data_IF_255207302516
#
_entry.id   IF_255207302516
#
_cell.length_a   1.000
_cell.length_b   1.000
_cell.length_c   1.000
_cell.angle_alpha   90.00
_cell.angle_beta   90.00
_cell.angle_gamma   90.00
#
_symmetry.space_group_name_H-M   'P 1'
#
loop_
_entity.id
_entity.type
_entity.pdbx_description
1 polymer ?
#
# COMPACT_ATOMS: atom_id res chain seq x y z
N UNK A 1 -8.29 26.99 0.56
CA UNK A 1 -8.31 25.67 1.28
C UNK A 1 -7.28 25.56 2.29
N UNK A 2 -7.04 24.88 3.39
CA UNK A 2 -6.58 24.78 4.33
C UNK A 2 -5.64 23.45 4.17
N UNK A 3 -4.45 23.49 4.05
CA UNK A 3 -3.36 22.88 3.41
C UNK A 3 -3.63 21.62 4.40
N UNK A 4 -3.63 20.29 3.84
CA UNK A 4 -3.43 18.96 4.50
C UNK A 4 -1.78 19.49 5.72
N UNK A 5 -2.44 19.12 6.79
CA UNK A 5 -1.37 18.88 7.80
C UNK A 5 -0.15 17.36 7.09
N UNK A 6 0.94 18.22 6.64
CA UNK A 6 2.02 16.74 6.40
C UNK A 6 1.73 15.78 7.35
N UNK A 7 1.29 14.58 7.07
CA UNK A 7 1.03 13.57 8.43
C UNK A 7 2.19 12.31 7.94
N UNK A 8 2.42 11.40 8.93
CA UNK A 8 3.31 10.69 8.53
C UNK A 8 5.48 10.82 7.97
N UNK A 9 5.61 9.82 7.34
CA UNK A 9 6.73 10.18 6.89
C UNK A 9 7.73 10.16 7.29
N UNK A 10 8.01 10.05 8.56
CA UNK A 10 8.96 10.67 9.70
C UNK A 10 10.35 9.87 9.35
N UNK A 11 10.40 8.38 9.27
CA UNK A 11 11.37 7.43 9.29
C UNK A 11 11.98 7.96 7.66
N UNK A 12 10.95 7.96 6.49
CA UNK A 12 11.58 8.60 4.97
C UNK A 12 11.70 9.93 4.98
N UNK A 13 11.44 10.77 5.19
CA UNK A 13 11.62 12.40 5.62
C UNK A 13 13.24 11.98 6.77
N UNK A 14 13.36 11.56 7.73
CA UNK A 14 14.77 11.03 8.69
C UNK A 14 15.80 10.72 7.17
N UNK A 15 15.38 9.32 7.32
CA UNK A 15 16.65 8.39 5.56
C UNK A 15 17.14 9.31 5.31
N UNK A 16 16.16 10.49 4.17
CA UNK A 16 16.47 11.11 3.30
C UNK A 16 17.41 12.40 3.46
N UNK A 17 16.85 13.29 4.74
CA UNK A 17 17.56 14.22 4.45
C UNK A 17 18.98 13.75 5.49
N UNK A 18 19.00 12.85 6.26
CA UNK A 18 20.43 12.50 6.61
C UNK A 18 21.38 11.96 5.18
N UNK A 19 20.63 11.16 4.15
CA UNK A 19 21.85 10.92 3.07
C UNK A 19 21.75 12.47 2.65
N UNK A 20 20.99 13.45 2.28
CA UNK A 20 21.06 14.75 1.48
C UNK A 20 22.09 15.66 2.92
N UNK A 21 22.67 15.36 3.30
CA UNK A 21 23.81 15.83 4.81
C UNK A 21 25.20 15.48 4.15
N UNK A 22 24.83 14.42 3.53
CA UNK A 22 26.41 13.78 2.91
C UNK A 22 27.69 14.74 2.60
N UNK A 23 28.45 14.81 2.67
CA UNK A 23 29.44 15.76 2.02
C UNK A 23 29.53 15.89 0.41
N UNK A 24 29.13 14.32 0.05
CA UNK A 24 29.31 14.09 -1.46
C UNK A 24 27.62 14.31 -1.99
N UNK A 25 27.49 14.67 -3.39
CA UNK A 25 26.09 14.42 -3.77
C UNK A 25 25.76 12.96 -4.06
N UNK A 26 24.49 13.06 -4.14
CA UNK A 26 23.87 11.57 -3.78
C UNK A 26 22.61 11.61 -4.58
N UNK A 27 22.16 10.42 -5.20
CA UNK A 27 21.43 9.96 -5.65
C UNK A 27 19.84 9.10 -4.96
N UNK A 28 18.76 9.38 -5.09
CA UNK A 28 18.06 8.87 -4.32
C UNK A 28 16.99 8.48 -4.95
N UNK A 29 16.29 7.82 -4.93
CA UNK A 29 14.94 7.11 -5.48
C UNK A 29 13.50 6.77 -4.83
N UNK A 30 12.70 7.72 -5.05
CA UNK A 30 11.22 7.27 -4.38
C UNK A 30 10.49 6.98 -5.06
N UNK A 31 9.95 5.31 -4.80
CA UNK A 31 8.63 5.14 -5.86
C UNK A 31 7.67 4.73 -5.10
N UNK A 32 6.40 4.33 -5.79
CA UNK A 32 5.50 3.68 -4.93
C UNK A 32 4.17 4.16 -5.42
N UNK A 33 2.54 3.18 -5.27
CA UNK A 33 1.93 4.10 -5.52
C UNK A 33 1.11 5.34 -5.82
N UNK A 34 0.66 5.27 -7.15
CA UNK A 34 -0.23 6.61 -6.89
C UNK A 34 -0.81 7.39 -5.90
N UNK A 35 -0.65 8.50 -5.51
CA UNK A 35 -1.57 9.67 -4.33
C UNK A 35 -1.14 8.74 -2.77
N UNK A 36 -0.16 8.19 -3.03
CA UNK A 36 0.54 7.96 -1.64
C UNK A 36 1.50 9.20 -0.97
N UNK A 37 1.44 10.36 -1.39
CA UNK A 37 1.93 11.51 -1.27
C UNK A 37 3.83 11.99 -1.13
N UNK A 38 3.98 10.59 -2.22
CA UNK A 38 5.32 11.20 -3.17
C UNK A 38 5.79 12.56 -3.00
N UNK A 39 5.38 13.40 -3.85
CA UNK A 39 5.35 14.66 -4.40
C UNK A 39 4.93 16.03 -3.14
N UNK A 40 4.56 15.08 -2.29
CA UNK A 40 4.01 16.05 -0.94
C UNK A 40 5.51 15.71 0.05
N UNK A 41 6.33 14.70 0.19
CA UNK A 41 7.36 14.38 0.69
C UNK A 41 8.51 15.23 0.44
N UNK A 42 8.70 15.22 -1.28
CA UNK A 42 9.40 16.22 -1.83
C UNK A 42 9.22 17.39 -1.58
N UNK A 43 8.06 17.92 -1.18
CA UNK A 43 8.02 19.51 -1.25
C UNK A 43 8.49 19.90 0.20
N UNK A 44 8.19 18.78 0.65
CA UNK A 44 8.43 19.03 2.40
C UNK A 44 9.95 19.06 2.86
N UNK A 45 10.49 18.39 2.18
CA UNK A 45 11.66 18.03 2.38
C UNK A 45 12.56 19.15 1.98
N UNK A 46 12.29 19.45 0.90
CA UNK A 46 12.95 20.58 0.11
C UNK A 46 13.44 21.83 0.70
N UNK A 47 15.01 22.68 0.70
CA UNK A 47 15.29 23.83 0.98
C UNK A 47 15.77 24.87 0.04
N UNK A 48 15.87 25.82 0.81
CA UNK A 48 15.91 27.29 -0.11
C UNK A 48 16.78 27.68 -1.43
N UNK A 49 17.85 26.39 -1.81
CA UNK A 49 18.23 26.18 -2.70
C UNK A 49 17.81 25.19 -3.54
N UNK A 50 16.90 24.16 -3.33
CA UNK A 50 16.69 23.39 -4.23
C UNK A 50 15.93 23.64 -5.48
N UNK A 51 15.89 22.87 -6.16
CA UNK A 51 14.80 23.15 -7.32
C UNK A 51 14.10 21.53 -7.42
N UNK A 52 12.66 21.91 -7.93
CA UNK A 52 11.83 20.51 -8.13
C UNK A 52 11.32 20.58 -9.65
N UNK A 53 10.99 19.68 -10.49
CA UNK A 53 10.63 20.01 -11.62
C UNK A 53 9.80 18.74 -11.66
N UNK A 54 8.17 18.88 -11.98
CA UNK A 54 7.34 17.78 -12.55
C UNK A 54 7.23 17.56 -13.96
N UNK A 55 7.66 16.94 -14.24
CA UNK A 55 7.86 16.27 -15.56
C UNK A 55 6.37 15.73 -16.60
N UNK A 56 6.05 15.69 -17.28
CA UNK A 56 4.81 15.54 -18.29
C UNK A 56 5.17 14.57 -19.25
N UNK A 57 3.74 14.56 -20.02
CA UNK A 57 4.12 13.58 -21.24
C UNK A 57 4.11 14.24 -22.51
N UNK A 58 5.02 14.92 -23.12
CA UNK A 58 5.54 15.59 -24.27
C UNK A 58 6.78 15.12 -24.59
N UNK A 59 7.21 15.64 -25.92
CA UNK A 59 8.15 15.17 -26.57
C UNK A 59 9.71 15.76 -25.81
N UNK A 60 10.63 15.21 -25.70
CA UNK A 60 12.45 15.29 -25.17
C UNK A 60 12.46 16.86 -25.28
N UNK A 61 12.51 17.81 -26.75
CA UNK A 61 12.72 18.87 -26.82
C UNK A 61 11.53 19.87 -25.80
N UNK A 62 10.90 19.47 -26.09
CA UNK A 62 9.40 20.39 -25.08
C UNK A 62 9.68 19.97 -23.66
N UNK A 63 10.03 19.12 -22.92
CA UNK A 63 10.33 18.46 -21.95
C UNK A 63 11.71 19.20 -21.45
N UNK A 64 12.67 19.89 -22.00
CA UNK A 64 13.96 19.79 -21.85
C UNK A 64 13.55 21.75 -21.92
N UNK A 65 12.79 22.13 -22.40
CA UNK A 65 12.52 23.69 -22.37
C UNK A 65 12.22 24.00 -21.29
N UNK A 66 10.23 23.10 -21.61
CA UNK A 66 9.85 23.38 -20.23
C UNK A 66 10.72 23.04 -18.53
N UNK A 67 11.29 22.43 -18.43
CA UNK A 67 12.33 21.88 -17.17
C UNK A 67 13.48 23.45 -17.22
N UNK A 68 13.94 24.05 -18.01
CA UNK A 68 15.18 25.04 -18.36
C UNK A 68 13.95 26.35 -17.84
N UNK A 69 12.77 26.62 -18.08
CA UNK A 69 11.86 27.21 -17.82
C UNK A 69 11.91 27.21 -16.67
N UNK A 70 10.97 26.11 -15.93
CA UNK A 70 11.51 26.14 -13.99
C UNK A 70 12.64 26.03 -13.63
N UNK A 71 13.93 25.91 -14.24
CA UNK A 71 14.99 26.10 -13.57
C UNK A 71 15.28 27.70 -13.50
N UNK A 72 14.79 28.36 -14.64
CA UNK A 72 14.91 29.88 -14.93
C UNK A 72 14.64 30.99 -13.65
N UNK A 73 13.50 30.32 -13.08
CA UNK A 73 12.70 30.98 -11.61
C UNK A 73 13.57 30.82 -10.92
N UNK A 74 14.70 30.44 -10.71
CA UNK A 74 16.00 30.47 -9.89
C UNK A 74 17.26 30.85 -10.17
N UNK A 75 17.32 30.65 -11.58
CA UNK A 75 18.78 31.07 -12.46
C UNK A 75 18.23 31.94 -13.79
N UNK A 76 18.07 33.14 -13.29
CA UNK A 76 17.58 33.73 -14.61
C UNK A 76 18.63 33.48 -16.06
N UNK A 77 17.59 33.25 -16.78
CA UNK A 77 18.44 33.39 -18.39
C UNK A 77 18.97 31.94 -18.73
N UNK A 78 18.76 31.02 -17.82
CA UNK A 78 18.82 29.43 -17.95
C UNK A 78 18.03 28.87 -19.00
N UNK A 79 16.56 29.81 -19.62
CA UNK A 79 15.75 28.95 -20.77
C UNK A 79 16.00 30.03 -21.37
N UNK A 80 17.25 30.59 -21.78
CA UNK A 80 17.15 31.65 -23.04
C UNK A 80 18.31 31.09 -23.67
N UNK A 81 19.31 29.21 -22.99
CA UNK A 81 20.26 28.69 -23.28
C UNK A 81 19.75 27.28 -24.17
N UNK A 82 20.23 27.66 -25.34
CA UNK A 82 19.86 26.03 -26.12
C UNK A 82 20.69 24.85 -25.74
N UNK A 83 20.01 23.96 -25.51
CA UNK A 83 20.46 22.74 -24.87
C UNK A 83 20.08 21.71 -25.64
N UNK A 84 21.19 21.32 -26.83
CA UNK A 84 21.06 20.38 -28.05
C UNK A 84 20.81 18.69 -27.09
N UNK A 85 21.09 18.90 -26.10
CA UNK A 85 20.82 17.18 -25.33
C UNK A 85 20.91 17.46 -23.92
N UNK A 86 20.30 16.41 -23.35
CA UNK A 86 20.55 16.08 -21.99
C UNK A 86 21.82 16.29 -21.05
N UNK A 87 22.83 15.74 -21.39
CA UNK A 87 23.94 16.16 -21.16
C UNK A 87 24.52 17.15 -21.38
N UNK A 88 24.23 18.22 -22.14
CA UNK A 88 24.35 19.61 -22.11
C UNK A 88 23.13 20.63 -20.93
N UNK A 89 22.77 20.00 -20.54
CA UNK A 89 21.47 20.58 -20.13
C UNK A 89 22.02 20.58 -18.54
N UNK A 90 21.77 18.73 -17.90
CA UNK A 90 22.79 18.56 -17.29
C UNK A 90 24.65 19.88 -16.43
N UNK A 91 24.75 19.51 -17.66
CA UNK A 91 26.25 20.17 -17.52
C UNK A 91 25.99 22.29 -17.17
N UNK A 92 25.13 22.42 -17.90
CA UNK A 92 25.02 24.06 -17.74
C UNK A 92 24.23 24.23 -16.37
N UNK A 93 23.53 23.19 -15.75
CA UNK A 93 22.79 23.26 -14.32
C UNK A 93 23.97 23.25 -13.28
N UNK A 94 24.87 22.18 -13.34
CA UNK A 94 25.86 21.86 -12.81
C UNK A 94 26.85 23.24 -12.40
N UNK A 95 26.75 24.17 -13.31
CA UNK A 95 27.98 25.42 -13.30
C UNK A 95 26.88 26.33 -12.26
N UNK A 96 25.46 26.14 -12.16
CA UNK A 96 24.81 27.09 -11.18
C UNK A 96 24.11 26.98 -10.31
N UNK A 97 23.96 25.63 -9.96
CA UNK A 97 23.65 25.02 -8.91
C UNK A 97 24.62 25.28 -7.74
N UNK A 98 23.90 25.62 -6.87
CA UNK A 98 24.70 24.93 -5.01
C UNK A 98 25.27 23.97 -4.85
N UNK A 99 26.78 23.93 -4.31
CA UNK A 99 27.31 22.90 -3.77
C UNK A 99 25.49 22.37 -2.72
N UNK A 100 25.77 21.26 -2.63
CA UNK A 100 24.97 20.09 -2.43
C UNK A 100 23.20 20.47 -1.94
N UNK A 101 23.10 21.61 -2.69
CA UNK A 101 21.65 21.71 -3.27
C UNK A 101 20.90 20.39 -3.74
N UNK A 102 19.81 20.24 -4.15
CA UNK A 102 19.20 19.12 -4.62
C UNK A 102 18.18 19.80 -5.82
N UNK A 103 18.25 18.69 -6.31
CA UNK A 103 17.29 18.44 -7.97
C UNK A 103 16.38 17.51 -7.50
N UNK A 104 15.12 18.17 -7.38
CA UNK A 104 14.24 17.60 -7.25
C UNK A 104 12.90 16.82 -8.63
N UNK A 105 13.48 15.74 -9.36
CA UNK A 105 12.63 15.46 -10.59
C UNK A 105 11.04 14.51 -10.34
N UNK A 106 10.08 14.93 -10.43
CA UNK A 106 9.16 14.03 -10.13
C UNK A 106 8.06 13.78 -11.61
N UNK A 107 7.91 12.47 -11.63
CA UNK A 107 7.41 11.55 -12.68
C UNK A 107 8.95 11.54 -13.52
N UNK A 108 9.53 11.19 -13.44
CA UNK A 108 10.54 10.75 -14.10
C UNK A 108 10.48 9.83 -15.20
N UNK A 109 9.65 8.62 -15.08
CA UNK A 109 9.13 7.61 -16.26
C UNK A 109 8.49 8.71 -17.32
N UNK A 110 8.09 9.93 -17.15
CA UNK A 110 7.74 10.42 -18.21
C UNK A 110 8.77 10.86 -19.17
N UNK A 111 9.99 11.65 -18.25
CA UNK A 111 11.24 11.59 -18.90
C UNK A 111 11.79 10.66 -20.00
N UNK A 112 12.09 9.61 -19.60
CA UNK A 112 12.29 8.53 -19.79
C UNK A 112 11.65 7.97 -20.97
N UNK A 113 10.14 8.00 -21.48
CA UNK A 113 9.41 7.56 -22.68
C UNK A 113 9.63 8.51 -23.20
N UNK A 114 10.17 9.59 -23.28
CA UNK A 114 10.55 10.39 -24.46
C UNK A 114 12.21 10.42 -24.82
N UNK A 115 12.93 10.08 -24.03
CA UNK A 115 13.89 10.03 -23.57
C UNK A 115 14.66 8.87 -23.56
N UNK A 116 14.87 7.94 -24.07
CA UNK A 116 15.26 6.78 -23.59
C UNK A 116 16.53 6.20 -23.24
N UNK A 117 17.70 7.57 -23.82
CA UNK A 117 18.61 7.33 -23.69
C UNK A 117 19.03 8.44 -21.76
N UNK A 118 18.28 9.12 -21.39
CA UNK A 118 18.35 9.89 -19.58
C UNK A 118 18.85 9.02 -18.72
N UNK A 119 18.48 7.75 -18.75
CA UNK A 119 19.22 6.95 -17.55
C UNK A 119 20.20 6.42 -18.02
N UNK A 120 21.10 6.31 -19.05
CA UNK A 120 22.07 6.25 -19.43
C UNK A 120 22.97 7.25 -19.07
N UNK A 121 22.40 9.00 -19.75
CA UNK A 121 23.05 10.12 -19.34
C UNK A 121 23.06 10.42 -17.85
N UNK A 122 22.06 10.27 -16.88
CA UNK A 122 22.51 10.12 -15.28
C UNK A 122 23.40 9.08 -15.19
N UNK A 123 23.52 7.67 -15.56
CA UNK A 123 24.56 7.01 -14.85
C UNK A 123 25.89 7.43 -15.22
N UNK A 124 26.36 8.02 -16.33
CA UNK A 124 27.25 8.99 -16.65
C UNK A 124 27.74 10.08 -15.62
N UNK A 125 27.08 11.03 -15.63
CA UNK A 125 27.03 11.83 -14.84
C UNK A 125 27.09 11.40 -13.18
N UNK A 126 26.53 10.86 -12.58
CA UNK A 126 27.03 9.83 -11.04
C UNK A 126 28.36 9.22 -11.53
N UNK A 127 28.31 8.71 -12.21
CA UNK A 127 29.71 7.51 -11.66
C UNK A 127 31.20 8.06 -12.45
N UNK A 128 30.92 9.68 -13.26
CA UNK A 128 32.18 10.52 -13.37
C UNK A 128 32.27 11.05 -12.24
N UNK A 129 31.59 11.06 -11.25
CA UNK A 129 31.45 11.96 -10.15
C UNK A 129 31.23 13.50 -10.24
N UNK A 130 30.93 13.90 -11.79
CA UNK A 130 31.30 15.25 -11.67
C UNK A 130 30.16 15.90 -11.27
N UNK A 131 29.17 15.50 -10.77
CA UNK A 131 27.77 16.38 -10.03
C UNK A 131 28.55 16.96 -8.29
N UNK A 132 27.88 18.25 -8.02
CA UNK A 132 28.14 19.28 -7.14
C UNK A 132 27.13 19.17 -6.39
N UNK A 133 25.61 18.47 -7.43
CA UNK A 133 24.45 18.99 -6.47
C UNK A 133 23.78 17.20 -6.43
N UNK A 134 22.83 17.03 -5.41
CA UNK A 134 22.05 15.98 -4.99
C UNK A 134 21.15 15.71 -6.12
N UNK A 135 20.68 14.21 -6.93
CA UNK A 135 19.84 14.05 -7.36
C UNK A 135 18.38 13.25 -6.53
N UNK A 136 17.19 13.42 -7.06
CA UNK A 136 16.21 12.93 -6.16
C UNK A 136 15.10 12.75 -7.00
N UNK A 137 15.21 11.39 -7.74
CA UNK A 137 14.24 11.20 -8.99
C UNK A 137 12.62 10.75 -8.08
N UNK A 138 11.72 10.64 -8.64
CA UNK A 138 10.39 10.17 -8.21
C UNK A 138 9.51 9.63 -9.50
N UNK A 139 8.82 8.41 -9.19
CA UNK A 139 7.91 8.60 -10.28
C UNK A 139 6.35 7.52 -9.72
N UNK A 140 4.97 7.67 -10.32
CA UNK A 140 3.97 6.87 -9.58
C UNK A 140 3.94 5.46 -10.15
N UNK A 141 4.44 5.45 -11.16
CA UNK A 141 4.60 3.80 -11.70
C UNK A 141 5.93 2.64 -11.31
N UNK A 142 5.16 2.09 -10.29
CA UNK A 142 6.31 1.52 -9.80
C UNK A 142 6.62 0.44 -10.68
N UNK A 143 6.10 0.14 -11.71
CA UNK A 143 6.74 -1.16 -12.47
C UNK A 143 8.11 -0.26 -13.19
N UNK A 144 7.74 0.57 -13.49
CA UNK A 144 8.58 1.50 -14.37
C UNK A 144 9.76 1.93 -13.50
N UNK A 145 9.29 2.54 -12.19
CA UNK A 145 10.66 3.16 -11.05
C UNK A 145 11.33 1.52 -11.03
N UNK A 146 10.92 0.58 -10.61
CA UNK A 146 11.10 -0.56 -10.27
C UNK A 146 12.25 -1.36 -11.49
N UNK A 147 11.89 -1.08 -12.27
CA UNK A 147 12.37 -1.70 -13.82
C UNK A 147 13.54 -0.74 -13.84
N UNK A 148 13.39 0.30 -13.89
CA UNK A 148 14.72 1.50 -13.76
C UNK A 148 15.93 1.34 -13.13
N UNK A 149 15.75 1.14 -11.64
CA UNK A 149 16.74 1.09 -10.29
C UNK A 149 17.41 -0.26 -9.99
N UNK A 150 16.33 -1.60 -9.81
CA UNK A 150 16.02 -2.79 -9.65
C UNK A 150 16.60 -4.18 -10.39
N UNK A 151 16.63 -3.73 -11.55
CA UNK A 151 16.98 -4.72 -13.25
C UNK A 151 18.49 -4.72 -13.32
N UNK A 152 18.91 -5.65 -13.36
CA UNK A 152 20.39 -5.61 -13.41
C UNK A 152 21.02 -5.12 -14.95
N UNK A 153 19.82 -5.38 -15.76
CA UNK A 153 20.07 -5.30 -17.11
C UNK A 153 19.95 -3.48 -17.56
N UNK A 154 19.75 -2.27 -16.39
CA UNK A 154 19.50 -1.18 -16.28
C UNK A 154 20.61 -0.29 -16.19
N UNK A 155 20.80 1.16 -16.46
CA UNK A 155 21.88 1.54 -16.21
C UNK A 155 21.74 2.64 -14.78
N UNK A 156 20.87 2.53 -14.21
CA UNK A 156 20.93 2.96 -13.04
C UNK A 156 20.98 2.20 -11.67
N UNK A 157 21.12 1.11 -12.20
CA UNK A 157 20.96 -0.68 -10.88
C UNK A 157 22.37 -0.13 -10.40
N UNK A 158 21.67 -0.26 -9.19
CA UNK A 158 23.51 -0.05 -7.97
C UNK A 158 23.66 0.86 -7.88
N UNK A 159 23.54 1.85 -8.53
CA UNK A 159 23.73 3.82 -8.21
C UNK A 159 23.03 4.51 -7.36
N UNK A 160 22.22 4.03 -7.29
CA UNK A 160 21.04 4.87 -5.95
C UNK A 160 21.95 4.76 -4.65
N UNK A 161 22.25 6.03 -3.93
CA UNK A 161 22.85 5.42 -2.93
C UNK A 161 21.28 5.30 -1.48
N UNK A 162 19.98 5.46 -2.27
CA UNK A 162 18.61 5.23 -1.19
C UNK A 162 17.82 5.11 -2.18
N UNK A 163 17.06 3.79 -2.43
CA UNK A 163 15.68 3.33 -2.42
C UNK A 163 14.79 3.43 -1.77
N UNK A 164 13.38 4.39 -1.65
CA UNK A 164 12.72 4.69 -0.40
C UNK A 164 11.60 4.18 -1.54
N UNK A 165 10.65 3.41 -0.95
CA UNK A 165 9.51 2.98 -1.09
C UNK A 165 8.02 3.51 -0.35
N UNK A 166 7.46 4.52 -0.81
CA UNK A 166 6.52 5.31 -0.46
C UNK A 166 5.14 4.09 -0.39
N UNK A 167 4.67 3.66 0.63
CA UNK A 167 3.81 2.83 0.72
C UNK A 167 2.31 3.29 1.56
N UNK A 168 1.18 3.07 1.55
CA UNK A 168 0.08 3.49 1.87
C UNK A 168 0.26 3.77 3.84
N UNK A 169 -0.25 4.75 4.30
CA UNK A 169 -0.30 5.46 5.16
C UNK A 169 -0.83 4.00 6.69
N UNK A 170 -0.95 3.53 7.76
CA UNK A 170 -1.46 3.39 8.83
C UNK A 170 -2.41 3.67 9.21
N UNK A 171 -3.42 2.81 9.59
CA UNK A 171 -4.33 3.24 10.01
C UNK A 171 -4.67 3.86 10.88
N UNK A 172 -3.62 4.70 12.23
CA UNK A 172 -3.50 5.70 13.40
C UNK A 172 -3.29 6.86 12.68
N UNK A 173 -2.69 7.34 11.44
CA UNK A 173 -2.06 8.41 10.17
C UNK A 173 -3.96 8.75 10.29
N UNK A 174 -4.97 7.76 9.39
CA UNK A 174 -6.24 8.02 9.29
C UNK A 174 -6.77 8.34 10.53
N UNK A 175 -7.02 8.15 11.54
CA UNK A 175 -7.67 8.15 12.78
C UNK A 175 -7.35 10.04 13.31
N UNK A 176 -5.92 10.43 13.09
CA UNK A 176 -5.40 11.56 13.30
C UNK A 176 -5.80 12.53 12.26
N UNK A 177 -6.21 12.32 10.81
CA UNK A 177 -6.48 12.89 10.18
C UNK A 177 -8.23 13.23 10.25
N UNK A 178 -8.91 12.04 10.59
CA UNK A 178 -10.82 12.26 10.48
C UNK A 178 -11.13 12.83 11.49
N UNK A 179 -9.78 12.89 12.78
CA UNK A 179 -10.59 13.46 14.19
C UNK A 179 -11.78 12.31 14.70
N UNK A 180 -11.60 10.78 14.59
CA UNK A 180 -12.68 10.34 14.82
C UNK A 180 -12.41 8.87 15.51
N UNK A 181 -13.35 8.80 16.07
CA UNK A 181 -13.92 7.06 17.09
C UNK A 181 -12.97 5.98 16.49
N UNK A 182 -12.14 5.34 17.73
CA UNK A 182 -11.42 4.18 17.16
C UNK A 182 -12.25 2.98 16.08
N UNK A 183 -13.56 2.58 16.36
CA UNK A 183 -14.38 2.08 15.97
C UNK A 183 -14.81 2.72 14.12
N UNK A 184 -15.28 3.81 14.06
CA UNK A 184 -15.15 4.72 12.79
C UNK A 184 -14.12 4.74 11.75
N UNK A 185 -12.74 4.29 12.79
CA UNK A 185 -11.62 4.60 11.96
C UNK A 185 -10.99 3.44 11.32
N UNK A 186 -11.59 2.20 11.78
CA UNK A 186 -11.74 0.71 11.18
C UNK A 186 -12.67 0.90 10.00
N UNK A 187 -13.73 1.61 10.34
CA UNK A 187 -15.13 0.98 8.65
C UNK A 187 -14.73 2.52 7.95
N UNK A 188 -13.92 3.26 8.36
CA UNK A 188 -13.11 4.36 7.54
C UNK A 188 -12.17 3.83 6.51
N UNK A 189 -11.31 2.84 7.83
CA UNK A 189 -10.05 2.77 7.03
C UNK A 189 -10.05 1.42 5.49
N UNK A 190 -11.26 0.64 5.94
CA UNK A 190 -12.39 -0.64 5.30
C UNK A 190 -12.68 -0.32 4.24
N UNK A 191 -13.47 1.16 3.84
CA UNK A 191 -13.52 1.84 2.93
C UNK A 191 -12.51 2.51 1.81
N UNK A 192 -11.52 3.03 2.47
CA UNK A 192 -10.75 4.06 1.65
C UNK A 192 -8.87 3.62 1.99
N UNK A 193 -8.80 2.61 2.77
CA UNK A 193 -7.48 2.34 2.65
C UNK A 193 -5.93 3.73 3.86
N UNK A 194 -5.39 3.40 3.24
CA UNK A 194 -4.09 3.94 3.99
C UNK A 194 -3.82 5.30 2.79
N UNK A 195 -4.36 5.58 1.52
CA UNK A 195 -4.15 6.04 0.28
C UNK A 195 -4.67 7.77 0.74
N UNK A 196 -3.84 8.74 1.63
CA UNK A 196 -4.02 10.05 1.74
C UNK A 196 -4.99 11.11 0.89
N UNK A 197 -4.73 10.81 0.19
CA UNK A 197 -5.56 11.48 -1.26
C UNK A 197 -7.28 10.97 -1.53
N UNK A 198 -7.34 9.64 -0.76
CA UNK A 198 -8.64 9.17 -0.65
C UNK A 198 -9.49 9.98 0.65
N UNK A 199 -8.48 10.13 1.60
CA UNK A 199 -9.20 10.78 2.80
C UNK A 199 -9.22 12.03 2.57
N UNK A 200 -8.76 13.10 1.66
CA UNK A 200 -8.94 14.20 1.33
C UNK A 200 -10.63 14.54 0.56
N UNK A 201 -10.74 13.11 -0.19
CA UNK A 201 -11.73 13.36 -1.23
C UNK A 201 -13.01 13.17 0.09
N UNK A 202 -12.71 12.10 0.78
CA UNK A 202 -13.54 11.85 1.71
C UNK A 202 -14.18 12.86 3.01
N UNK A 203 -12.86 13.63 3.15
CA UNK A 203 -13.68 15.18 4.48
C UNK A 203 -14.18 15.81 3.71
N UNK A 204 -14.75 15.83 2.41
CA UNK A 204 -15.63 16.71 1.98
C UNK A 204 -16.83 16.79 2.46
N UNK A 205 -17.17 15.34 2.45
CA UNK A 205 -18.94 14.87 2.98
C UNK A 205 -18.79 14.51 4.57
N UNK A 206 -19.84 14.60 4.98
CA UNK A 206 -20.31 14.94 6.31
C UNK A 206 -20.22 13.73 6.83
N UNK A 207 -21.13 12.62 6.31
CA UNK A 207 -21.10 10.93 6.86
C UNK A 207 -20.86 10.24 5.92
N UNK A 208 -20.23 9.00 6.15
CA UNK A 208 -19.67 7.77 5.66
C UNK A 208 -20.51 7.66 4.84
N UNK A 209 -21.88 7.36 4.73
CA UNK A 209 -22.74 7.54 3.64
C UNK A 209 -22.63 7.96 2.63
N UNK A 210 -22.63 9.28 2.65
CA UNK A 210 -22.73 10.19 1.56
C UNK A 210 -21.34 10.42 0.87
N UNK A 211 -20.31 9.60 1.54
CA UNK A 211 -19.36 9.72 1.17
C UNK A 211 -18.94 8.37 0.15
N UNK A 212 -19.40 7.24 0.63
CA UNK A 212 -19.59 6.48 0.09
C UNK A 212 -20.77 6.63 -1.51
N UNK A 213 -21.78 7.03 -1.07
CA UNK A 213 -22.52 7.32 -2.34
C UNK A 213 -21.71 7.90 -4.17
N UNK A 214 -21.38 9.26 -3.24
CA UNK A 214 -20.41 10.11 -3.56
C UNK A 214 -19.21 9.80 -4.56
N UNK A 215 -18.33 8.93 -4.08
CA UNK A 215 -17.66 8.73 -4.09
C UNK A 215 -17.02 7.54 -5.06
N UNK A 216 -17.69 6.34 -4.35
CA UNK A 216 -18.14 4.87 -5.14
C UNK A 216 -19.04 4.29 -6.12
N UNK A 217 -20.36 5.15 -5.50
CA UNK A 217 -21.65 4.79 -6.42
C UNK A 217 -21.87 6.13 -7.52
N UNK A 218 -20.95 6.97 -7.94
CA UNK A 218 -21.27 7.62 -8.83
C UNK A 218 -20.50 8.18 -9.81
N UNK A 219 -20.91 7.49 -11.17
CA UNK A 219 -20.19 6.99 -12.56
C UNK A 219 -19.45 8.47 -12.82
N UNK A 220 -19.64 9.54 -12.22
CA UNK A 220 -19.14 11.05 -12.18
C UNK A 220 -18.02 11.05 -11.22
N UNK A 221 -17.56 9.94 -10.91
CA UNK A 221 -16.51 10.29 -9.54
C UNK A 221 -14.96 9.65 -9.81
N UNK A 222 -14.22 10.37 -10.01
CA UNK A 222 -12.73 9.94 -9.69
C UNK A 222 -12.63 9.09 -9.17
N UNK A 223 -13.26 8.28 -8.28
CA UNK A 223 -12.63 7.01 -7.65
C UNK A 223 -13.39 5.78 -8.10
N UNK A 224 -14.85 6.15 -8.90
CA UNK A 224 -15.21 5.12 -9.83
C UNK A 224 -14.53 4.48 -10.67
N UNK A 225 -13.79 5.30 -11.72
CA UNK A 225 -11.98 4.61 -12.75
C UNK A 225 -11.09 4.80 -11.82
N UNK A 226 -10.55 4.86 -10.76
CA UNK A 226 -9.38 4.50 -9.93
C UNK A 226 -8.90 3.27 -9.94
N UNK A 227 -9.40 2.30 -9.81
CA UNK A 227 -8.79 0.75 -9.94
C UNK A 227 -7.96 0.69 -11.67
N UNK A 228 -8.61 0.96 -12.54
CA UNK A 228 -8.22 0.81 -14.34
C UNK A 228 -6.91 2.02 -14.09
N UNK A 229 -7.46 2.89 -13.86
CA UNK A 229 -6.04 4.00 -13.92
C UNK A 229 -5.02 3.42 -13.17
N UNK A 230 -4.75 2.86 -12.01
CA UNK A 230 -4.26 2.68 -11.58
C UNK A 230 -2.98 1.47 -12.18
N UNK A 231 -3.85 0.26 -12.83
CA UNK A 231 -3.43 -0.92 -13.57
C UNK A 231 -2.59 -0.71 -14.54
N UNK A 232 -3.65 0.80 -15.09
CA UNK A 232 -2.82 1.20 -16.65
C UNK A 232 -1.57 1.84 -16.22
N UNK A 233 -1.06 2.39 -15.35
CA UNK A 233 -0.14 3.05 -14.67
C UNK A 233 1.48 2.04 -14.15
N UNK A 234 0.47 0.95 -13.75
CA UNK A 234 1.27 -0.10 -13.24
C UNK A 234 1.79 -2.11 -13.30
N UNK A 235 0.59 -1.90 -14.67
CA UNK A 235 0.89 -3.08 -15.06
C UNK A 235 0.81 -3.09 -16.58
N UNK A 236 1.64 -4.02 -17.29
CA UNK A 236 1.72 -4.41 -18.72
C UNK A 236 0.08 -4.37 -19.39
N UNK A 237 -0.10 -5.31 -18.69
CA UNK A 237 -1.63 -5.41 -18.82
C UNK A 237 -2.99 -5.05 -18.00
N UNK A 238 -3.02 -3.90 -18.28
CA UNK A 238 -4.37 -3.47 -16.96
C UNK A 238 -5.37 -4.49 -17.01
N UNK A 239 -6.26 -5.15 -17.99
CA UNK A 239 -7.00 -5.45 -18.29
C UNK A 239 -7.04 -6.82 -18.11
N UNK A 240 -5.83 -7.42 -18.19
CA UNK A 240 -5.96 -8.62 -16.88
C UNK A 240 -5.96 -8.73 -15.55
N UNK A 241 -4.82 -7.72 -15.22
CA UNK A 241 -5.02 -7.08 -13.82
C UNK A 241 -6.41 -7.09 -13.23
N UNK A 242 -7.16 -6.07 -14.05
CA UNK A 242 -8.23 -5.60 -13.56
C UNK A 242 -9.19 -6.94 -13.04
N UNK A 243 -9.04 -8.04 -14.21
CA UNK A 243 -10.07 -9.21 -14.23
C UNK A 243 -9.43 -10.38 -13.24
N UNK A 244 -8.30 -10.22 -13.07
CA UNK A 244 -7.96 -11.07 -12.11
C UNK A 244 -8.13 -11.13 -10.46
N UNK A 245 -8.48 -9.54 -10.39
CA UNK A 245 -8.74 -8.83 -9.49
C UNK A 245 -10.47 -8.76 -9.12
N UNK A 246 -11.40 -8.42 -10.29
CA UNK A 246 -12.56 -8.78 -10.13
C UNK A 246 -13.18 -10.61 -9.66
N UNK A 247 -12.06 -11.27 -10.25
CA UNK A 247 -12.20 -12.86 -9.84
C UNK A 247 -12.27 -12.70 -8.40
N UNK A 248 -11.07 -12.64 -7.73
CA UNK A 248 -11.01 -12.79 -6.42
C UNK A 248 -11.47 -11.93 -5.32
N UNK A 249 -12.21 -10.56 -5.79
CA UNK A 249 -12.89 -9.41 -5.21
C UNK A 249 -14.61 -10.44 -5.29
N UNK A 250 -14.72 -10.95 -6.24
CA UNK A 250 -15.88 -11.91 -6.39
C UNK A 250 -15.59 -12.78 -5.69
N UNK A 251 -14.58 -13.44 -4.80
CA UNK A 251 -14.47 -14.67 -3.83
C UNK A 251 -13.86 -15.98 -3.78
N UNK A 252 -13.11 -15.80 -4.87
CA UNK A 252 -12.43 -16.81 -5.84
C UNK A 252 -10.84 -16.51 -5.64
N UNK A 253 -10.46 -17.44 -4.77
CA UNK A 253 -9.10 -17.22 -4.15
C UNK A 253 -7.70 -17.84 -4.47
N UNK A 254 -8.18 -19.67 -5.05
CA UNK A 254 -7.26 -20.43 -5.50
C UNK A 254 -6.77 -19.98 -6.68
N UNK A 255 -5.49 -20.09 -7.24
CA UNK A 255 -5.05 -20.18 -8.28
C UNK A 255 -5.22 -20.61 -9.31
N UNK A 256 -5.93 -22.05 -9.08
CA UNK A 256 -6.70 -23.18 -9.91
C UNK A 256 -8.00 -22.61 -10.36
N UNK A 257 -8.71 -22.15 -9.14
CA UNK A 257 -10.13 -21.43 -9.52
C UNK A 257 -9.84 -20.57 -10.13
N UNK A 258 -9.16 -19.82 -9.94
CA UNK A 258 -8.94 -18.19 -10.36
C UNK A 258 -8.69 -18.37 -12.53
N UNK A 259 -7.67 -19.08 -12.31
CA UNK A 259 -6.78 -20.09 -13.60
C UNK A 259 -8.51 -20.51 -14.67
N UNK A 260 -8.91 -21.68 -13.87
CA UNK A 260 -9.98 -22.03 -14.21
C UNK A 260 -11.38 -20.98 -15.33
N UNK A 261 -11.51 -19.92 -13.61
CA UNK A 261 -12.46 -18.60 -14.46
C UNK A 261 -12.05 -17.83 -15.89
N UNK A 262 -11.05 -17.78 -15.95
CA UNK A 262 -10.08 -17.11 -17.18
C UNK A 262 -9.93 -18.13 -18.11
N UNK A 263 -10.59 -19.66 -18.21
CA UNK A 263 -10.12 -20.42 -19.29
C UNK A 263 -8.79 -20.81 -19.75
N UNK A 264 -7.97 -20.44 -18.83
CA UNK A 264 -6.36 -20.37 -18.83
C UNK A 264 -5.98 -21.57 -17.87
N UNK A 265 -4.70 -22.58 -18.66
CA UNK A 265 -3.95 -22.80 -17.79
C UNK A 265 -3.23 -22.35 -16.17
N UNK A 266 -3.10 -23.03 -15.03
CA UNK A 266 -2.66 -22.44 -14.05
C UNK A 266 -1.23 -21.76 -14.21
N UNK A 267 -0.49 -22.18 -15.01
CA UNK A 267 1.01 -21.53 -15.14
C UNK A 267 0.78 -20.59 -16.18
N UNK A 268 -0.03 -19.83 -16.59
CA UNK A 268 -0.81 -18.69 -17.78
C UNK A 268 -0.37 -17.72 -16.36
N UNK A 269 -1.42 -17.45 -15.06
CA UNK A 269 -1.36 -16.72 -14.06
C UNK A 269 -0.43 -16.24 -13.06
N UNK A 270 0.43 -17.60 -13.34
CA UNK A 270 1.48 -17.36 -12.08
C UNK A 270 2.20 -16.00 -12.40
N UNK A 271 2.60 -15.70 -13.47
CA UNK A 271 3.55 -14.46 -13.32
C UNK A 271 2.44 -12.97 -13.38
N UNK A 272 1.09 -12.96 -13.38
CA UNK A 272 0.16 -11.90 -13.36
C UNK A 272 0.14 -11.68 -12.14
N UNK A 273 -0.55 -13.37 -11.00
CA UNK A 273 -0.55 -12.84 -9.96
C UNK A 273 1.04 -12.81 -8.84
N UNK A 274 2.16 -12.66 -9.24
CA UNK A 274 3.36 -12.66 -9.04
C UNK A 274 3.45 -11.37 -8.86
N UNK A 275 3.44 -10.04 -10.00
CA UNK A 275 3.75 -8.74 -10.55
C UNK A 275 2.45 -8.21 -9.29
N UNK A 276 1.13 -8.68 -9.54
CA UNK A 276 0.35 -8.17 -8.45
C UNK A 276 0.35 -8.25 -7.16
N UNK A 277 1.08 -9.02 -7.03
CA UNK A 277 1.78 -8.98 -5.48
C UNK A 277 3.22 -8.05 -5.24
N UNK A 278 3.64 -8.27 -6.32
CA UNK A 278 4.84 -6.88 -6.20
C UNK A 278 4.50 -5.78 -5.98
N UNK A 279 3.68 -5.32 -6.94
CA UNK A 279 2.91 -3.98 -6.58
C UNK A 279 1.93 -3.69 -5.56
N UNK A 280 1.78 -4.97 -4.49
CA UNK A 280 1.47 -4.66 -3.76
C UNK A 280 -0.14 -4.49 -3.78
N UNK A 281 -0.96 -4.70 -5.12
CA UNK A 281 -2.31 -5.06 -4.99
C UNK A 281 -3.05 -6.77 -4.56
N UNK A 282 -2.26 -7.54 -4.57
CA UNK A 282 -2.70 -8.99 -4.18
C UNK A 282 -1.48 -9.18 -2.96
N UNK A 283 -1.85 -10.08 -1.53
CA UNK A 283 -1.31 -10.47 -0.82
C UNK A 283 -1.65 -12.36 -1.21
N UNK A 284 -0.51 -13.00 -0.93
CA UNK A 284 -0.66 -14.43 -0.80
C UNK A 284 -0.90 -15.13 0.54
N UNK A 285 -1.97 -15.94 0.99
CA UNK A 285 -1.90 -16.33 2.25
C UNK A 285 -1.74 -17.72 2.26
N UNK A 286 -1.11 -18.00 3.04
CA UNK A 286 -0.93 -19.47 3.29
C UNK A 286 -1.33 -19.67 4.52
N UNK A 287 -1.63 -20.84 5.47
CA UNK A 287 -1.91 -21.69 6.95
C UNK A 287 -0.65 -21.41 7.43
N UNK A 288 -0.57 -21.24 9.11
CA UNK A 288 0.51 -21.24 9.62
C UNK A 288 0.96 -22.12 9.78
N UNK A 289 2.31 -22.49 9.48
CA UNK A 289 2.89 -24.10 9.87
C UNK A 289 3.44 -24.87 8.45
N UNK A 290 2.84 -23.96 7.54
CA UNK A 290 2.92 -24.15 6.07
C UNK A 290 4.21 -23.60 5.40
N UNK A 291 4.85 -24.04 4.69
CA UNK A 291 6.27 -23.59 3.85
C UNK A 291 5.56 -22.91 2.45
N UNK A 292 6.19 -21.52 2.75
CA UNK A 292 5.77 -20.94 1.67
C UNK A 292 5.89 -21.00 -0.26
N UNK A 293 7.16 -21.81 0.06
CA UNK A 293 7.23 -22.22 -1.40
C UNK A 293 6.22 -23.39 -1.58
N UNK A 294 5.92 -24.25 -1.01
CA UNK A 294 5.13 -25.43 -1.49
C UNK A 294 3.94 -25.75 -0.98
N UNK A 295 3.44 -24.79 -0.76
CA UNK A 295 1.81 -25.18 -0.20
C UNK A 295 1.22 -24.71 -1.25
N UNK A 296 0.30 -26.14 -0.70
CA UNK A 296 -1.01 -25.95 -2.03
C UNK A 296 -2.50 -25.65 -1.95
N UNK A 297 -2.23 -25.12 -0.48
CA UNK A 297 -3.59 -24.09 0.03
C UNK A 297 -3.30 -22.49 -0.01
N UNK A 298 -2.50 -22.39 -0.77
CA UNK A 298 -2.52 -20.53 -1.25
C UNK A 298 -3.87 -20.17 -1.02
N UNK A 299 -3.82 -18.91 -0.73
CA UNK A 299 -5.09 -17.98 -0.85
C UNK A 299 -4.74 -16.73 -1.43
N UNK A 300 -5.00 -16.02 -2.84
CA UNK A 300 -4.55 -14.76 -3.40
C UNK A 300 -5.97 -13.99 -2.57
N UNK A 301 -5.45 -12.76 -2.33
CA UNK A 301 -6.23 -11.79 -1.37
C UNK A 301 -6.03 -9.86 -1.94
N UNK A 302 -7.00 -9.58 -1.95
CA UNK A 302 -6.93 -7.86 -2.73
C UNK A 302 -5.95 -7.21 -1.34
N UNK A 303 -5.02 -6.54 -1.10
CA UNK A 303 -4.29 -6.33 -0.10
C UNK A 303 -4.71 -4.89 0.57
N UNK A 304 -5.10 -3.94 -0.78
CA UNK A 304 -5.66 -2.65 -0.47
C UNK A 304 -7.48 -2.87 0.25
N UNK A 305 -7.76 -1.85 1.43
CA UNK A 305 -8.95 -2.13 1.14
C UNK A 305 -10.22 -1.47 0.44
N UNK A 306 -9.27 -0.27 -0.21
CA UNK A 306 -10.12 0.34 -1.18
C UNK A 306 -10.71 -0.67 -2.30
N UNK A 307 -9.20 -1.03 -2.79
CA UNK A 307 -9.64 -1.76 -3.86
C UNK A 307 -10.29 -3.30 -3.76
N UNK A 308 -10.48 -3.84 -2.11
CA UNK A 308 -10.80 -4.96 -2.06
C UNK A 308 -12.53 -4.47 -1.79
N UNK A 309 -12.67 -3.40 -1.18
CA UNK A 309 -14.14 -2.66 -1.40
C UNK A 309 -14.57 -2.76 -2.77
N UNK A 310 -13.62 -1.90 -3.68
CA UNK A 310 -14.60 -1.81 -5.01
C UNK A 310 -14.51 -3.10 -5.75
N UNK A 311 -13.83 -4.10 -5.98
CA UNK A 311 -14.26 -5.19 -6.43
C UNK A 311 -14.79 -6.22 -5.88
N UNK A 312 -15.19 -6.26 -4.85
CA UNK A 312 -16.31 -6.77 -3.80
C UNK A 312 -17.41 -6.94 -3.83
N UNK A 313 -17.95 -5.08 -4.15
CA UNK A 313 -18.60 -4.31 -4.40
C UNK A 313 -19.58 -4.10 -5.48
N UNK A 314 -18.05 -2.84 -5.98
CA UNK A 314 -19.03 -1.92 -6.70
C UNK A 314 -18.49 -2.71 -8.31
N UNK A 315 -17.76 -3.30 -8.51
CA UNK A 315 -17.71 -4.18 -9.84
C UNK A 315 -18.76 -4.79 -10.14
N UNK A 316 -19.04 -5.72 -8.97
CA UNK A 316 -20.71 -6.38 -9.55
C UNK A 316 -22.10 -5.64 -9.74
N UNK A 317 -21.81 -4.60 -9.60
CA UNK A 317 -22.70 -3.91 -9.43
C UNK A 317 -22.85 -2.22 -10.45
N UNK A 318 -22.06 -2.57 -11.03
CA UNK A 318 -21.80 -1.30 -12.63
C UNK A 318 -22.69 -1.12 -13.00
N UNK A 319 -23.52 -2.04 -13.90
CA UNK A 319 -24.47 -1.98 -14.43
C UNK A 319 -26.02 -1.19 -13.90
N UNK A 320 -26.23 -1.60 -12.77
CA UNK A 320 -27.37 -0.90 -11.59
C UNK A 320 -26.68 0.38 -11.16
N UNK A 321 -25.26 0.80 -11.39
CA UNK A 321 -24.67 2.10 -10.98
C UNK A 321 -25.06 2.92 -12.00
N UNK A 322 -24.70 2.58 -13.25
CA UNK A 322 -24.93 3.20 -14.58
C UNK A 322 -26.34 3.09 -14.69
N UNK A 323 -27.49 2.60 -14.63
CA UNK A 323 -28.63 2.89 -14.54
C UNK A 323 -29.13 4.07 -13.60
N UNK A 324 -28.70 4.35 -12.69
CA UNK A 324 -29.10 5.54 -11.70
C UNK A 324 -29.77 4.81 -10.61
N UNK A 325 -29.35 3.52 -10.06
CA UNK A 325 -30.07 2.70 -9.33
C UNK A 325 -28.74 2.33 -7.96
N UNK A 326 -28.19 3.56 -7.77
CA UNK A 326 -27.24 4.01 -6.60
C UNK A 326 -27.22 3.73 -5.50
N UNK A 327 -28.82 3.97 -5.16
CA UNK A 327 -29.38 4.08 -3.81
C UNK A 327 -29.69 2.39 -3.44
N UNK A 328 -30.46 1.87 -4.53
CA UNK A 328 -30.58 0.52 -4.45
C UNK A 328 -29.45 -0.39 -3.94
N UNK A 329 -28.08 -0.54 -4.87
CA UNK A 329 -26.76 -0.40 -4.44
C UNK A 329 -26.21 -0.52 -2.97
N UNK A 330 -26.39 0.37 -2.46
CA UNK A 330 -26.25 1.05 -1.06
C UNK A 330 -26.75 0.23 -0.26
N UNK A 331 -27.74 0.57 0.16
CA UNK A 331 -28.79 -0.47 0.50
C UNK A 331 -28.23 -2.21 1.04
N UNK A 332 -28.07 -2.75 -0.58
CA UNK A 332 -27.75 -4.10 -0.40
C UNK A 332 -26.02 -3.94 0.02
N UNK A 333 -25.33 -3.29 -0.06
CA UNK A 333 -24.00 -2.88 0.96
C UNK A 333 -24.35 -3.32 1.93
N UNK A 334 -25.46 -2.11 2.83
CA UNK A 334 -25.21 -2.27 4.15
C UNK A 334 -25.85 -3.42 4.37
N UNK A 335 -26.32 -4.44 3.56
CA UNK A 335 -27.04 -5.47 4.72
C UNK A 335 -25.65 -6.63 4.74
N UNK A 336 -24.42 -6.48 4.34
CA UNK A 336 -23.76 -7.46 4.03
C UNK A 336 -21.90 -6.82 4.89
N UNK A 337 -21.77 -5.46 4.73
CA UNK A 337 -20.75 -4.66 4.68
C UNK A 337 -20.11 -5.03 6.38
N UNK A 338 -20.75 -5.69 6.92
CA UNK A 338 -20.48 -6.27 8.74
C UNK A 338 -19.52 -7.55 8.55
N UNK A 339 -19.47 -7.87 7.14
CA UNK A 339 -18.85 -9.24 6.91
C UNK A 339 -17.47 -9.01 6.29
N UNK A 340 -17.79 -7.89 5.23
CA UNK A 340 -16.60 -7.62 4.74
C UNK A 340 -15.79 -6.69 6.11
N UNK A 341 -16.05 -5.82 6.82
CA UNK A 341 -15.29 -5.31 7.66
C UNK A 341 -14.73 -6.22 9.25
N UNK A 342 -15.46 -7.62 8.66
CA UNK A 342 -14.65 -8.25 9.53
C UNK A 342 -13.63 -9.00 8.98
N UNK A 343 -13.28 -9.09 7.61
CA UNK A 343 -12.57 -9.61 7.10
C UNK A 343 -11.07 -8.72 7.07
N UNK A 344 -11.50 -7.31 7.40
CA UNK A 344 -10.86 -5.93 7.04
C UNK A 344 -9.94 -6.19 8.74
N UNK A 345 -11.01 -6.21 9.48
CA UNK A 345 -10.27 -6.46 11.20
C UNK A 345 -9.73 -7.57 11.47
N UNK A 346 -9.71 -8.57 10.85
CA UNK A 346 -8.64 -9.83 10.82
C UNK A 346 -7.47 -9.27 10.39
N UNK A 347 -7.42 -8.74 9.12
CA UNK A 347 -6.08 -8.33 8.46
C UNK A 347 -5.60 -7.51 9.28
N UNK A 348 -6.21 -6.17 10.19
CA UNK A 348 -5.64 -5.71 11.06
C UNK A 348 -5.11 -5.97 12.52
N UNK A 349 -5.86 -6.90 13.18
CA UNK A 349 -5.33 -7.83 14.00
C UNK A 349 -4.43 -8.40 13.95
N UNK A 350 -4.11 -9.38 12.14
CA UNK A 350 -2.79 -9.93 12.27
C UNK A 350 -1.93 -8.68 12.07
N UNK A 351 -1.61 -7.69 11.79
CA UNK A 351 -0.54 -7.07 11.29
C UNK A 351 -0.77 -6.06 13.18
N UNK A 352 -1.43 -6.27 13.79
CA UNK A 352 -1.03 -5.58 15.20
C UNK A 352 -0.15 -7.17 16.00
N UNK A 353 -0.67 -7.83 16.17
CA UNK A 353 0.33 -9.23 16.71
C UNK A 353 1.49 -9.31 16.37
N UNK A 354 2.03 -9.01 14.71
CA UNK A 354 3.18 -8.90 14.31
C UNK A 354 4.07 -7.77 14.67
N UNK A 355 3.28 -6.49 15.02
CA UNK A 355 4.23 -5.50 15.29
C UNK A 355 3.78 -5.06 16.79
N UNK A 356 3.27 -6.04 17.62
CA UNK A 356 2.74 -5.88 19.46
C UNK A 356 3.71 -6.48 19.72
N UNK A 357 3.82 -6.03 21.61
CA UNK A 357 3.99 -7.17 22.42
C UNK A 357 3.49 -7.19 23.18
N UNK A 358 2.13 -8.55 22.98
CA UNK A 358 0.85 -8.39 23.58
C UNK A 358 1.78 -9.64 24.99
N UNK A 359 1.29 -9.46 26.33
CA UNK A 359 1.71 -9.84 27.87
C UNK A 359 3.31 -9.82 27.54
N UNK A 360 3.93 -8.75 27.03
CA UNK A 360 5.83 -8.66 26.95
C UNK A 360 6.45 -9.64 26.13
N UNK A 361 5.55 -10.11 25.40
CA UNK A 361 6.12 -11.28 24.76
C UNK A 361 6.17 -10.69 22.91
N UNK A 362 6.95 -11.04 22.22
CA UNK A 362 7.50 -10.17 20.85
C UNK A 362 6.75 -11.62 19.84
N UNK A 363 6.12 -11.03 19.42
CA UNK A 363 5.73 -12.45 18.40
C UNK A 363 6.15 -12.68 17.23
N UNK A 364 6.30 -13.48 16.91
CA UNK A 364 6.29 -13.67 14.56
C UNK A 364 5.73 -13.27 14.06
N UNK A 365 5.39 -13.18 12.69
CA UNK A 365 4.11 -12.49 11.77
C UNK A 365 2.96 -13.28 12.17
N UNK A 366 2.14 -13.15 12.53
CA UNK A 366 0.42 -13.42 12.44
C UNK A 366 -0.08 -14.32 11.35
N UNK A 367 -0.27 -15.36 11.25
CA UNK A 367 -1.14 -15.80 9.94
C UNK A 367 -2.80 -16.51 10.81
N UNK A 368 -3.24 -16.71 9.38
CA UNK A 368 -4.39 -17.49 10.09
C UNK A 368 -4.09 -19.16 9.75
N UNK A 369 -5.10 -19.82 9.92
CA UNK A 369 -4.70 -21.31 10.02
C UNK A 369 -6.30 -21.94 9.58
N UNK A 370 -6.49 -22.97 8.23
CA UNK A 370 -6.97 -23.51 7.91
C UNK A 370 -6.95 -24.89 8.03
N UNK A 371 -7.82 -26.36 8.14
CA UNK A 371 -7.17 -27.63 8.01
C UNK A 371 -7.97 -28.42 9.13
N UNK A 372 -7.65 -29.60 9.21
CA UNK A 372 -8.53 -30.86 9.99
C UNK A 372 -7.78 -30.76 11.54
N UNK A 373 -8.89 -30.49 12.32
CA UNK A 373 -8.11 -30.74 13.77
C UNK A 373 -7.54 -32.25 13.97
N UNK A 374 -7.19 -32.65 15.53
CA UNK A 374 -6.86 -34.16 15.80
C UNK A 374 -8.11 -34.75 15.99
N UNK A 375 -9.30 -34.25 15.78
CA UNK A 375 -10.41 -34.80 15.65
C UNK A 375 -11.34 -34.70 14.01
N UNK A 376 -10.15 -34.47 13.24
CA UNK A 376 -10.66 -34.56 11.65
C UNK A 376 -11.74 -33.93 11.15
N UNK A 377 -12.10 -32.73 12.03
CA UNK A 377 -13.43 -31.66 11.84
C UNK A 377 -12.58 -31.07 11.39
N UNK A 378 -13.28 -29.82 10.13
CA UNK A 378 -12.30 -28.78 9.61
C UNK A 378 -12.79 -27.94 10.73
N UNK A 379 -11.86 -27.24 10.50
CA UNK A 379 -11.66 -25.74 11.89
C UNK A 379 -10.92 -24.50 11.04
N UNK A 380 -11.30 -23.97 11.49
CA UNK A 380 -10.23 -22.08 11.15
C UNK A 380 -9.65 -21.38 12.37
N UNK A 381 -8.43 -20.71 12.25
CA UNK A 381 -8.25 -19.83 13.33
C UNK A 381 -7.78 -18.84 13.04
N UNK A 382 -8.46 -17.20 12.87
CA UNK A 382 -8.24 -16.24 12.76
C UNK A 382 -6.42 -15.73 12.74
N UNK A 383 -6.15 -15.94 13.82
CA UNK A 383 -4.40 -15.54 14.48
C UNK A 383 -3.89 -16.46 14.90
N UNK A 384 -2.95 -16.89 14.49
CA UNK A 384 -1.93 -17.72 14.55
C UNK A 384 -0.56 -16.96 15.07
N UNK A 385 0.32 -17.03 15.99
CA UNK A 385 2.02 -16.22 15.53
C UNK A 385 2.29 -17.34 16.79
N UNK A 386 3.53 -17.59 16.68
CA UNK A 386 4.77 -18.08 17.44
C UNK A 386 5.24 -16.82 17.77
N UNK A 387 6.20 -16.90 19.39
CA UNK A 387 6.90 -16.32 20.08
C UNK A 387 8.33 -16.24 19.09
N UNK A 388 9.12 -15.33 18.91
CA UNK A 388 10.17 -15.49 18.60
C UNK A 388 11.50 -16.40 19.43
N UNK A 389 11.46 -16.67 20.25
CA UNK A 389 11.85 -17.60 21.27
C UNK A 389 11.13 -18.99 21.33
N UNK A 390 10.07 -19.11 20.35
CA UNK A 390 9.46 -20.52 20.08
C UNK A 390 8.93 -20.94 21.06
N UNK A 391 8.95 -20.25 22.27
CA UNK A 391 7.74 -21.20 24.06
C UNK A 391 6.26 -20.43 24.27
N UNK A 392 5.79 -19.67 23.49
CA UNK A 392 4.48 -19.23 23.48
C UNK A 392 4.13 -19.58 22.12
N UNK A 393 2.48 -19.89 21.74
CA UNK A 393 1.57 -19.57 21.07
C UNK A 393 0.13 -18.73 21.15
N UNK A 394 0.77 -17.58 20.27
CA UNK A 394 -0.83 -16.74 20.58
C UNK A 394 -1.98 -17.68 19.60
N UNK A 395 -3.06 -17.58 20.18
CA UNK A 395 -4.10 -18.09 19.51
C UNK A 395 -5.16 -17.13 19.63
N UNK A 396 -6.06 -16.38 18.44
CA UNK A 396 -6.74 -15.41 18.80
C UNK A 396 -7.97 -15.76 17.48
N UNK A 397 -8.75 -15.07 18.14
CA UNK A 397 -10.37 -15.13 17.39
C UNK A 397 -10.74 -13.54 16.80
N UNK A 398 -11.24 -13.45 15.79
CA UNK A 398 -11.60 -12.02 15.66
C UNK A 398 -13.46 -11.56 15.48
N UNK A 399 -13.69 -10.72 15.91
CA UNK A 399 -15.67 -10.92 15.99
C UNK A 399 -15.66 -9.07 15.66
N UNK A 400 -16.29 -8.80 14.64
CA UNK A 400 -16.74 -7.36 14.48
C UNK A 400 -18.11 -7.34 14.48
N UNK A 401 -18.67 -7.34 15.96
CA UNK A 401 -20.13 -7.67 15.85
C UNK A 401 -20.05 -6.77 17.29
N UNK A 402 -21.50 -5.71 17.37
CA UNK A 402 -21.73 -4.80 18.87
C UNK A 402 -22.06 -5.90 19.95
N UNK A 403 -22.52 -7.19 19.36
CA UNK A 403 -23.45 -8.00 20.46
C UNK A 403 -22.48 -9.45 20.18
N UNK A 404 -20.91 -9.67 20.79
CA UNK A 404 -20.11 -10.78 21.00
C UNK A 404 -20.12 -11.10 22.14
N UNK A 405 -21.04 -12.77 21.82
CA UNK A 405 -21.34 -13.76 23.22
C UNK A 405 -19.26 -14.00 23.46
N UNK A 406 -18.98 -13.61 24.72
CA UNK A 406 -17.42 -13.59 24.83
C UNK A 406 -17.20 -15.13 25.78
N UNK A 407 -18.10 -15.50 25.79
CA UNK A 407 -17.96 -16.96 26.99
C UNK A 407 -18.22 -18.14 25.46
N UNK A 408 -19.06 -17.67 24.55
CA UNK A 408 -18.75 -18.63 23.78
C UNK A 408 -17.97 -18.36 22.59
N UNK A 409 -17.01 -17.55 22.18
CA UNK A 409 -16.19 -17.43 21.89
C UNK A 409 -15.17 -17.93 22.51
N UNK A 410 -14.64 -17.88 23.58
CA UNK A 410 -13.58 -18.30 24.70
C UNK A 410 -14.41 -19.62 24.40
N UNK A 411 -15.09 -20.71 24.92
CA UNK A 411 -15.23 -21.64 24.84
C UNK A 411 -14.62 -22.71 23.41
N UNK A 412 -15.20 -22.05 22.38
CA UNK A 412 -15.17 -22.41 21.04
C UNK A 412 -13.34 -22.06 20.95
N UNK A 413 -12.87 -20.96 21.39
CA UNK A 413 -11.45 -20.97 20.93
C UNK A 413 -10.38 -22.31 21.84
N UNK A 414 -11.20 -22.55 23.21
CA UNK A 414 -10.63 -23.62 23.92
C UNK A 414 -10.71 -24.92 22.89
N UNK A 415 -12.12 -25.35 22.47
CA UNK A 415 -12.03 -26.06 21.53
C UNK A 415 -10.92 -26.71 20.33
N UNK A 416 -10.64 -25.27 19.44
CA UNK A 416 -10.22 -25.28 18.79
C UNK A 416 -9.09 -25.47 19.29
N UNK A 417 -7.89 -25.30 20.22
CA UNK A 417 -6.82 -25.22 21.32
C UNK A 417 -6.57 -26.64 21.22
N UNK A 418 -7.10 -27.59 21.96
CA UNK A 418 -7.22 -28.51 21.85
C UNK A 418 -7.32 -29.49 20.80
N UNK A 419 -7.79 -29.35 19.66
CA UNK A 419 -7.44 -29.99 18.39
C UNK A 419 -6.45 -29.61 17.46
N UNK A 420 -5.39 -28.64 18.40
CA UNK A 420 -3.92 -28.26 16.96
C UNK A 420 -3.13 -29.33 18.10
N UNK A 421 -2.74 -30.27 16.78
CA UNK A 421 -1.23 -30.77 17.19
C UNK A 421 -0.05 -30.34 17.75
N UNK A 422 0.28 -28.91 16.69
CA UNK A 422 1.65 -28.10 17.02
C UNK A 422 1.45 -27.33 18.19
N UNK A 423 0.27 -27.24 18.76
CA UNK A 423 0.10 -26.32 20.00
C UNK A 423 0.37 -27.07 21.53
N UNK A 424 1.09 -28.26 21.70
CA UNK A 424 0.92 -29.17 22.87
C UNK A 424 2.04 -28.64 23.59
N UNK A 425 3.15 -28.59 22.97
CA UNK A 425 4.26 -28.15 23.69
C UNK A 425 4.47 -26.55 23.87
N UNK A 426 3.14 -25.56 23.69
CA UNK A 426 3.85 -24.55 23.92
C UNK A 426 2.99 -24.01 25.11
N UNK A 427 3.43 -22.74 25.27
CA UNK A 427 2.58 -22.09 26.45
C UNK A 427 1.39 -21.50 25.40
N UNK A 428 -0.02 -21.52 26.01
CA UNK A 428 -0.51 -20.84 25.18
C UNK A 428 -0.87 -19.27 25.87
N UNK A 429 -1.27 -18.10 25.00
CA UNK A 429 -1.75 -17.13 24.62
C UNK A 429 -2.99 -17.02 23.95
N UNK A 430 -4.07 -16.80 25.12
CA UNK A 430 -6.06 -16.91 24.17
C UNK A 430 -5.42 -14.79 23.78
N UNK A 431 -6.42 -14.70 22.80
CA UNK A 431 -7.12 -12.90 22.80
C UNK A 431 -8.06 -12.88 21.65
N UNK A 432 -8.63 -12.28 22.11
CA UNK A 432 -10.10 -12.05 21.39
C UNK A 432 -10.08 -10.80 20.63
N UNK A 433 -10.11 -10.30 19.82
CA UNK A 433 -10.45 -8.99 18.97
C UNK A 433 -11.58 -8.71 18.31
N UNK A 434 -12.22 -7.68 19.05
CA UNK A 434 -13.77 -7.14 19.31
C UNK A 434 -14.06 -5.96 19.31
N UNK A 435 -15.29 -5.70 18.23
CA UNK A 435 -15.59 -4.51 18.30
C UNK A 435 -15.82 -3.39 19.42
N UNK A 436 -16.41 -3.90 20.52
CA UNK A 436 -16.90 -3.14 21.89
C UNK A 436 -16.61 -4.11 22.19
N UNK A 437 -16.27 -3.98 23.62
CA UNK A 437 -16.09 -4.56 25.06
C UNK A 437 -16.17 -4.39 26.44
N UNK A 438 -16.84 -4.03 27.00
CA UNK A 438 -16.07 -3.75 28.36
C UNK A 438 -15.69 -5.05 29.80
N UNK A 439 -15.90 -6.23 28.86
CA UNK A 439 -15.82 -7.84 29.43
C UNK A 439 -13.81 -7.05 29.77
N UNK A 440 -13.64 -7.69 31.06
CA UNK A 440 -11.85 -7.79 31.23
C UNK A 440 -12.29 -9.49 32.01
N UNK A 441 -11.18 -10.40 31.47
CA UNK A 441 -10.72 -11.61 31.86
C UNK A 441 -9.37 -11.59 32.24
N UNK A 442 -9.07 -12.26 33.04
CA UNK A 442 -7.72 -12.50 33.69
C UNK A 442 -7.17 -13.72 33.07
N UNK A 443 -7.94 -14.62 31.85
CA UNK A 443 -7.25 -15.96 31.54
C UNK A 443 -7.47 -15.20 29.75
N UNK A 444 -7.99 -14.55 29.34
CA UNK A 444 -7.89 -14.00 27.76
C UNK A 444 -7.61 -12.15 27.41
N UNK A 445 -7.08 -12.21 26.65
CA UNK A 445 -6.68 -11.18 26.42
C UNK A 445 -7.42 -10.76 25.27
N UNK A 446 -8.15 -9.38 25.63
CA UNK A 446 -9.70 -8.69 24.87
C UNK A 446 -8.77 -7.40 24.35
N UNK A 447 -8.56 -7.35 23.04
CA UNK A 447 -8.42 -6.35 22.32
C UNK A 447 -9.41 -5.35 20.82
N UNK A 448 -9.47 -4.53 21.35
CA UNK A 448 -10.79 -3.71 20.73
C UNK A 448 -9.95 -2.59 19.92
N UNK A 449 -10.63 -1.95 19.21
CA UNK A 449 -9.90 -0.71 17.91
C UNK A 449 -8.86 0.12 18.93
N UNK A 450 -9.16 1.06 19.82
CA UNK A 450 -8.75 2.14 20.80
C UNK A 450 -7.14 1.36 20.71
N UNK A 451 -7.22 0.07 21.40
CA UNK A 451 -5.77 -0.66 21.53
C UNK A 451 -4.98 -0.43 20.50
N UNK A 452 -5.89 -1.61 19.68
CA UNK A 452 -5.18 -1.68 18.65
C UNK A 452 -4.58 -0.12 17.55
N UNK A 453 -5.10 0.44 17.55
CA UNK A 453 -4.89 1.67 16.47
C UNK A 453 -3.96 3.18 17.79
N UNK A 454 -4.10 2.88 18.71
CA UNK A 454 -3.15 3.31 20.13
C UNK A 454 -1.51 2.83 20.00
N UNK A 455 -1.42 1.60 19.91
CA UNK A 455 -0.15 0.83 19.44
C UNK A 455 0.39 0.72 18.14
N UNK A 456 0.03 0.78 17.11
CA UNK A 456 0.09 0.68 15.71
C UNK A 456 0.82 2.12 15.30
N UNK A 457 1.41 2.78 16.40
CA UNK A 457 2.40 4.04 16.02
C UNK A 457 3.53 3.49 15.61
#
# INVERSE_FOLDING_TARGET
MKSIEFLDRIKETKRIKQSLQLKQPVFIVLYGRRRCGKSTLMRHIMGKDDIYYQADQQEEIYQRDAFAREIAYKFPSFDKVVYPSWESFFFGLNMRMKKNSTLFIDEFPFLVRSSPALPSIVQKLIDSKSLTYNIVICGSSQQMMQGLVLSSDEPLYGRADEIIRITPMKIHWLQKSMNTTAINTVEEYALWGGVPRYWEMRKKYKTLEDAMKMLLLDTSSILYEEPMRLFLDDMRSAVQAYTIMSIIGGGVHRSSEIAARLEKPATFISRPLANLIQMDYLKKEIPFGENEKNSKKSLYKIKDPYLSFYFSYIVNNKSRIEADKSQEVYTDIKKTISIYLGDVWESLSRDFVTHSNIQNIKWDTAKRWWGKGIDHKEMEIDILADSIDKKYILIGECKWSDKADIQLLSNQLDYKIKNLSFAKNKKIVKVLFLKNSSYKSKDINIIHPDILIKTMH
#
